data_IF_607215026748
#
_entry.id   IF_607215026748
#
_cell.length_a   1.000
_cell.length_b   1.000
_cell.length_c   1.000
_cell.angle_alpha   90.00
_cell.angle_beta   90.00
_cell.angle_gamma   90.00
#
_symmetry.space_group_name_H-M   'P 1'
#
loop_
_entity.id
_entity.type
_entity.pdbx_description
1 polymer ?
#
# COMPACT_ATOMS: atom_id res chain seq x y z
N UNK A 1 5.05 3.11 -12.10
CA UNK A 1 4.58 4.33 -12.29
C UNK A 1 4.59 5.11 -10.51
N UNK A 2 4.65 4.19 -9.45
CA UNK A 2 4.13 4.85 -8.30
C UNK A 2 5.83 5.49 -7.55
N UNK A 3 6.63 4.28 -8.02
CA UNK A 3 7.95 4.97 -8.18
C UNK A 3 8.50 6.46 -8.01
N UNK A 4 7.46 6.79 -9.22
CA UNK A 4 7.49 8.34 -9.61
C UNK A 4 6.98 9.37 -8.58
N UNK A 5 6.59 8.79 -7.20
CA UNK A 5 5.73 9.64 -6.16
C UNK A 5 6.37 9.38 -4.91
N UNK A 6 8.02 9.02 -5.20
CA UNK A 6 8.89 8.58 -3.76
C UNK A 6 8.80 10.14 -3.59
N UNK A 7 8.62 10.48 -2.58
CA UNK A 7 9.17 11.97 -2.22
C UNK A 7 8.61 12.48 -0.84
N UNK A 8 9.16 13.20 -0.37
CA UNK A 8 8.63 13.75 0.57
C UNK A 8 6.52 14.34 0.52
N UNK A 9 6.23 14.11 1.79
CA UNK A 9 4.85 14.27 1.75
C UNK A 9 3.99 13.23 0.54
N UNK A 10 4.64 12.51 0.27
CA UNK A 10 3.86 11.23 -0.85
C UNK A 10 4.19 10.09 0.01
N UNK A 11 5.14 8.87 -1.01
CA UNK A 11 5.29 7.73 -0.99
C UNK A 11 6.83 7.69 0.31
N UNK A 12 7.23 7.22 0.84
CA UNK A 12 8.63 6.64 1.25
C UNK A 12 9.53 5.77 0.76
N UNK A 13 8.62 4.52 0.07
CA UNK A 13 8.40 3.77 -1.11
C UNK A 13 7.45 3.16 -1.61
N UNK A 14 8.04 1.87 -2.46
CA UNK A 14 7.25 1.59 -3.67
C UNK A 14 7.98 0.27 -3.84
N UNK A 15 7.22 -0.55 -4.31
CA UNK A 15 7.30 -2.16 -4.34
C UNK A 15 7.04 -2.18 -6.19
N UNK A 16 7.77 -2.35 -7.17
CA UNK A 16 7.37 -2.86 -8.40
C UNK A 16 7.24 -4.08 -8.60
N UNK A 17 6.03 -4.62 -8.62
CA UNK A 17 6.73 -6.20 -9.39
C UNK A 17 7.22 -6.56 -10.27
N UNK A 18 7.05 -7.67 -11.43
CA UNK A 18 7.11 -7.92 -12.88
C UNK A 18 6.18 -7.22 -13.63
N UNK A 19 6.53 -7.02 -14.87
CA UNK A 19 5.78 -6.83 -15.65
C UNK A 19 4.44 -7.56 -15.62
N UNK A 20 3.67 -6.74 -15.31
CA UNK A 20 2.22 -7.62 -15.31
C UNK A 20 2.04 -8.87 -14.45
N UNK A 21 2.62 -8.39 -12.96
CA UNK A 21 2.68 -9.05 -11.58
C UNK A 21 2.44 -8.54 -10.64
N UNK A 22 1.71 -8.94 -9.47
CA UNK A 22 2.33 -8.22 -8.22
C UNK A 22 3.53 -8.34 -7.69
N UNK A 23 4.47 -7.54 -7.07
CA UNK A 23 5.06 -8.12 -5.96
C UNK A 23 4.95 -8.75 -5.14
N UNK A 24 6.12 -10.05 -4.90
CA UNK A 24 6.27 -10.79 -3.90
C UNK A 24 6.09 -10.18 -2.58
N UNK A 25 5.42 -11.10 -1.56
CA UNK A 25 5.46 -10.50 -0.10
C UNK A 25 6.59 -10.49 0.86
N UNK A 26 7.90 -10.98 0.07
CA UNK A 26 9.33 -10.61 0.64
C UNK A 26 9.93 -9.32 -0.03
N UNK A 27 9.35 -8.89 -1.24
CA UNK A 27 9.65 -7.37 -1.46
C UNK A 27 9.05 -6.47 -0.93
N UNK A 28 7.64 -6.50 -0.54
CA UNK A 28 6.94 -5.92 0.27
C UNK A 28 7.41 -5.88 1.47
N UNK A 29 7.46 -7.09 2.41
CA UNK A 29 8.36 -7.22 3.38
C UNK A 29 9.60 -6.51 3.78
N UNK A 30 10.62 -6.59 2.77
CA UNK A 30 11.48 -5.80 2.81
C UNK A 30 11.42 -4.24 2.58
N UNK A 31 10.90 -3.93 1.78
CA UNK A 31 10.30 -2.31 1.69
C UNK A 31 9.85 -1.99 3.04
N UNK A 32 8.97 -2.97 3.94
CA UNK A 32 8.33 -2.24 4.58
C UNK A 32 9.36 -1.48 6.34
N UNK A 33 10.36 -3.02 6.41
CA UNK A 33 11.65 -2.77 7.08
C UNK A 33 12.63 -1.89 6.52
N UNK A 34 12.97 -1.43 5.23
CA UNK A 34 13.53 -0.31 5.28
C UNK A 34 12.82 1.10 5.67
N UNK A 35 11.91 1.12 5.58
CA UNK A 35 10.95 2.43 5.72
C UNK A 35 10.69 2.54 7.40
N UNK A 36 10.74 1.38 8.22
CA UNK A 36 10.42 1.38 9.34
C UNK A 36 11.03 2.59 10.27
N UNK A 37 10.34 3.79 10.45
CA UNK A 37 11.12 4.56 11.85
C UNK A 37 10.72 4.31 13.31
N UNK A 38 10.09 3.50 13.42
CA UNK A 38 9.47 2.61 14.92
C UNK A 38 8.29 3.06 15.28
N UNK A 39 7.39 4.18 14.34
CA UNK A 39 6.31 4.44 14.46
C UNK A 39 5.08 3.47 13.28
N UNK A 40 5.54 2.68 12.77
CA UNK A 40 5.18 1.97 11.91
C UNK A 40 4.46 1.92 10.65
N UNK A 41 4.07 1.30 9.47
CA UNK A 41 4.21 1.78 8.43
C UNK A 41 2.71 1.35 7.84
N UNK A 42 2.22 2.76 7.26
CA UNK A 42 1.16 2.36 6.52
C UNK A 42 1.20 1.97 4.88
N UNK A 43 0.76 0.85 4.64
CA UNK A 43 0.30 0.43 3.21
C UNK A 43 -0.83 0.49 2.19
N UNK A 44 -0.13 1.47 1.22
CA UNK A 44 -1.42 1.65 0.52
C UNK A 44 -1.59 0.64 -0.77
N UNK A 45 -2.10 0.11 -0.62
CA UNK A 45 -2.80 -1.06 -1.55
C UNK A 45 -4.06 -1.07 -2.79
N UNK A 46 -4.10 -1.31 -4.12
CA UNK A 46 -4.56 -1.24 -5.17
C UNK A 46 -5.60 -2.58 -4.79
N UNK A 47 -6.84 -2.54 -4.93
CA UNK A 47 -7.76 -3.77 -4.63
C UNK A 47 -7.63 -4.49 -6.54
N UNK A 48 -6.38 -5.18 -6.07
CA UNK A 48 -6.03 -6.45 -6.91
C UNK A 48 -5.46 -7.68 -6.24
N UNK A 49 -6.47 -8.75 -6.64
CA UNK A 49 -6.70 -10.25 -5.73
C UNK A 49 -5.40 -10.60 -4.95
N UNK A 50 -3.97 -10.35 -6.54
CA UNK A 50 -2.75 -10.81 -5.69
C UNK A 50 -2.12 -9.77 -5.06
N UNK A 51 -2.23 -8.19 -5.26
CA UNK A 51 -1.91 -7.65 -4.46
C UNK A 51 -2.16 -7.65 -3.11
N UNK A 52 -3.74 -7.70 -2.74
CA UNK A 52 -4.06 -7.84 -1.64
C UNK A 52 -3.54 -8.71 -0.33
N UNK A 53 -3.71 -9.77 -1.19
CA UNK A 53 -2.95 -11.30 -0.46
C UNK A 53 -1.70 -11.06 -0.33
N UNK A 54 -0.93 -10.47 -1.21
CA UNK A 54 0.43 -10.93 -1.28
C UNK A 54 1.09 -9.30 -0.36
N UNK A 55 0.32 -8.43 0.31
CA UNK A 55 0.27 -7.51 1.15
C UNK A 55 -0.29 -7.63 2.87
N UNK A 56 -0.93 -8.43 2.62
CA UNK A 56 -1.56 -9.16 3.98
C UNK A 56 -0.74 -10.13 4.42
N UNK A 57 -0.37 -10.52 3.43
CA UNK A 57 1.30 -11.43 3.82
C UNK A 57 2.38 -11.17 4.27
N UNK A 58 2.91 -9.54 3.86
CA UNK A 58 3.81 -9.16 4.22
C UNK A 58 3.71 -8.50 5.47
N UNK A 59 2.29 -7.68 5.46
CA UNK A 59 1.80 -7.66 6.97
C UNK A 59 2.27 -8.14 7.90
N UNK A 60 2.01 -9.75 7.91
CA UNK A 60 2.14 -10.17 9.05
C UNK A 60 3.16 -11.01 9.38
N UNK A 61 4.29 -10.80 8.11
CA UNK A 61 5.83 -10.79 8.23
C UNK A 61 6.39 -9.81 9.22
N UNK A 62 6.16 -8.37 8.85
CA UNK A 62 6.50 -7.35 10.05
C UNK A 62 5.91 -7.20 11.40
N UNK A 63 5.04 -7.77 11.32
CA UNK A 63 4.03 -7.65 12.85
C UNK A 63 5.00 -8.36 13.55
N UNK A 64 5.34 -9.85 13.24
CA UNK A 64 5.46 -10.59 13.61
C UNK A 64 7.55 -10.48 14.06
N UNK A 65 7.67 -8.82 13.70
CA UNK A 65 9.32 -8.71 14.18
C UNK A 65 8.83 -6.62 14.76
N UNK A 66 7.30 -7.09 15.50
CA UNK A 66 7.16 -5.67 16.00
C UNK A 66 7.06 -4.26 15.10
N UNK A 67 6.68 -4.79 13.80
CA UNK A 67 6.42 -3.57 13.18
C UNK A 67 4.92 -3.54 12.80
N UNK A 68 4.89 -2.06 13.52
CA UNK A 68 2.89 -1.90 13.43
C UNK A 68 2.64 -1.89 11.43
N UNK A 69 1.55 -2.54 11.28
CA UNK A 69 1.41 -1.92 9.68
C UNK A 69 -0.46 -2.16 9.62
N UNK A 70 -0.38 -1.06 9.44
CA UNK A 70 -1.89 -0.39 8.91
C UNK A 70 -1.94 -0.54 7.38
N UNK A 71 -3.01 -0.83 6.73
CA UNK A 71 -3.46 -1.22 5.52
C UNK A 71 -4.88 0.03 4.64
N UNK A 72 -4.50 0.57 3.56
CA UNK A 72 -5.79 0.93 3.48
C UNK A 72 -5.92 0.50 1.71
N UNK A 73 -7.03 -0.07 1.69
CA UNK A 73 -6.97 -0.71 0.13
C UNK A 73 -7.96 0.60 -0.90
N UNK A 74 -7.58 0.44 -1.66
CA UNK A 74 -7.90 1.33 -3.34
C UNK A 74 -8.99 0.93 -3.92
N UNK A 75 -10.41 1.50 -4.26
CA UNK A 75 -10.85 0.49 -5.16
C UNK A 75 -11.98 1.11 -5.73
N UNK A 76 -11.53 2.28 -6.47
CA UNK A 76 -12.11 3.61 -6.70
C UNK A 76 -12.38 3.18 -8.18
N UNK A 77 -12.72 2.17 -9.08
CA UNK A 77 -12.85 1.93 -10.04
C UNK A 77 -14.14 1.88 -10.34
N UNK A 78 -15.13 3.10 -10.15
CA UNK A 78 -16.75 2.96 -10.25
C UNK A 78 -17.42 2.41 -11.96
N UNK A 79 -16.61 2.23 -12.76
CA UNK A 79 -16.94 1.49 -14.35
C UNK A 79 -17.61 -0.37 -13.52
N UNK A 80 -16.97 -0.48 -12.60
CA UNK A 80 -17.26 -2.30 -12.20
C UNK A 80 -18.65 -1.32 -11.37
N UNK A 81 -19.32 -2.10 -11.27
CA UNK A 81 -20.86 -1.93 -10.74
C UNK A 81 -20.56 -3.06 -9.20
N UNK A 82 -20.88 -4.46 -10.03
CA UNK A 82 -20.73 -5.39 -8.87
C UNK A 82 -19.78 -6.84 -10.09
N UNK A 83 -19.09 -7.11 -9.20
CA UNK A 83 -18.62 -8.47 -10.43
C UNK A 83 -18.63 -9.94 -9.13
N UNK A 84 -19.18 -10.46 -9.28
CA UNK A 84 -19.18 -11.81 -9.01
C UNK A 84 -18.09 -12.76 -8.97
N UNK A 85 -17.25 -12.04 -9.68
CA UNK A 85 -16.40 -13.21 -10.36
C UNK A 85 -14.76 -12.61 -10.62
N UNK A 86 -14.78 -11.36 -9.44
CA UNK A 86 -13.54 -10.62 -8.80
C UNK A 86 -13.97 -10.27 -7.61
N UNK A 87 -12.67 -9.85 -6.96
CA UNK A 87 -12.42 -8.52 -5.57
C UNK A 87 -13.01 -7.54 -6.07
N UNK A 88 -14.40 -7.35 -6.83
CA UNK A 88 -14.83 -6.08 -6.48
C UNK A 88 -14.00 -5.17 -7.79
N UNK A 89 -14.32 -3.73 -7.51
CA UNK A 89 -13.52 -2.37 -7.78
C UNK A 89 -12.25 -2.69 -7.94
N UNK A 90 -11.90 -2.02 -8.84
CA UNK A 90 -10.37 -1.95 -8.99
C UNK A 90 -9.43 -1.17 -8.22
N UNK A 91 -8.39 -0.87 -7.79
CA UNK A 91 -7.27 0.64 -7.26
C UNK A 91 -7.23 1.21 -8.83
N UNK A 92 -7.38 2.43 -8.83
CA UNK A 92 -6.72 3.05 -10.10
C UNK A 92 -6.61 4.45 -9.69
N UNK A 93 -7.01 5.53 -10.03
CA UNK A 93 -6.09 6.77 -9.97
C UNK A 93 -6.62 7.45 -8.78
N UNK A 94 -7.17 7.04 -7.88
CA UNK A 94 -7.58 7.80 -6.46
C UNK A 94 -6.20 7.20 -5.72
N UNK A 95 -5.52 6.22 -6.17
CA UNK A 95 -4.16 5.77 -5.08
C UNK A 95 -3.04 7.07 -5.05
N UNK A 96 -3.00 8.05 -6.18
CA UNK A 96 -2.06 9.26 -6.28
C UNK A 96 -2.91 10.20 -4.98
N UNK A 97 -3.71 10.00 -5.15
CA UNK A 97 -4.84 11.08 -4.36
C UNK A 97 -4.51 10.31 -2.42
N UNK A 98 -5.05 9.19 -2.98
CA UNK A 98 -4.19 8.82 -1.30
C UNK A 98 -2.59 8.71 -0.70
N UNK A 99 -2.35 8.64 -1.86
CA UNK A 99 -0.72 8.78 -1.38
C UNK A 99 -0.29 10.67 -1.24
N UNK A 100 -1.26 11.30 -1.57
CA UNK A 100 -0.66 12.83 -1.18
C UNK A 100 -1.06 13.02 0.18
N UNK A 101 -2.65 11.97 0.71
CA UNK A 101 -3.70 12.92 1.72
C UNK A 101 -2.89 12.34 2.72
N UNK A 102 -2.00 10.80 2.54
CA UNK A 102 -1.65 10.07 4.01
C UNK A 102 0.13 10.95 4.01
N UNK A 103 0.49 10.97 3.02
CA UNK A 103 1.71 11.34 2.82
C UNK A 103 1.85 12.81 3.58
N UNK A 104 0.93 13.60 3.49
CA UNK A 104 0.92 14.92 4.31
C UNK A 104 0.66 14.66 5.51
N UNK A 105 -0.19 13.61 6.00
CA UNK A 105 -0.73 13.67 7.08
C UNK A 105 0.93 12.98 7.81
N UNK A 106 1.49 11.95 7.38
CA UNK A 106 2.20 11.27 7.79
C UNK A 106 3.60 12.42 7.98
N UNK A 107 3.76 13.48 7.03
CA UNK A 107 4.79 15.05 7.36
C UNK A 107 4.41 15.56 8.39
N UNK A 108 2.95 15.74 8.32
CA UNK A 108 2.72 16.50 9.99
C UNK A 108 2.76 15.68 11.32
N UNK A 109 3.23 14.54 11.16
CA UNK A 109 3.39 13.80 12.08
C UNK A 109 2.24 13.02 13.33
N UNK A 110 1.54 12.68 11.90
CA UNK A 110 0.33 12.10 13.02
C UNK A 110 0.34 10.52 12.91
N UNK A 111 -0.26 9.82 13.68
CA UNK A 111 0.19 8.35 13.96
C UNK A 111 -0.62 7.87 12.77
N UNK A 112 -0.11 6.32 12.93
CA UNK A 112 -0.73 5.57 12.20
C UNK A 112 -2.21 5.45 12.14
N UNK A 113 -2.89 5.65 13.30
CA UNK A 113 -3.97 5.28 14.06
C UNK A 113 -4.88 6.24 13.03
N UNK A 114 -4.35 7.36 12.75
CA UNK A 114 -4.85 8.62 12.36
C UNK A 114 -5.34 8.50 11.13
#
# INVERSE_FOLDING_TARGET
MHGGFVGMGMLDVACPGEVFTSPTPDQMYEATKAVDGGAGVLHIVKNYTGDVLNFETAAELAMAEDIPVEAVVINDDVAVKDSLYTAGRRGVGATVLAEKIVGAAAERGDDLAA
#
